data_IF_636283377541
#
_entry.id   IF_636283377541
#
_cell.length_a   1.000
_cell.length_b   1.000
_cell.length_c   1.000
_cell.angle_alpha   90.00
_cell.angle_beta   90.00
_cell.angle_gamma   90.00
#
_symmetry.space_group_name_H-M   'P 1'
#
loop_
_entity.id
_entity.type
_entity.pdbx_description
1 polymer ?
#
# COMPACT_ATOMS: atom_id res chain seq x y z
N UNK A 1 21.82 -4.79 -1.33
CA UNK A 1 20.48 -4.94 -2.12
C UNK A 1 20.28 -4.10 -2.94
N UNK A 2 20.20 -4.32 -4.40
CA UNK A 2 19.58 -3.86 -5.33
C UNK A 2 18.45 -3.40 -5.57
N UNK A 3 18.10 -2.26 -5.74
CA UNK A 3 17.00 -1.61 -5.29
C UNK A 3 16.18 -1.94 -6.83
N UNK A 4 15.42 -3.13 -6.87
CA UNK A 4 14.61 -3.19 -8.35
C UNK A 4 13.40 -1.88 -8.18
N UNK A 5 13.27 -0.88 -8.74
CA UNK A 5 12.41 0.47 -9.16
C UNK A 5 11.53 -0.38 -10.53
N UNK A 6 10.25 -0.40 -9.68
CA UNK A 6 9.16 -1.06 -10.75
C UNK A 6 8.84 0.58 -11.07
N UNK A 7 8.57 0.43 -12.49
CA UNK A 7 8.39 1.37 -13.47
C UNK A 7 7.12 2.10 -13.24
N UNK A 8 7.19 3.57 -13.21
CA UNK A 8 5.83 4.19 -12.96
C UNK A 8 5.05 3.51 -13.52
N UNK A 9 5.03 3.93 -14.82
CA UNK A 9 4.51 3.39 -15.94
C UNK A 9 3.27 2.28 -15.71
N UNK A 10 3.58 1.39 -15.26
CA UNK A 10 3.73 -0.50 -14.90
C UNK A 10 2.54 -0.24 -13.13
N UNK A 11 3.15 0.10 -12.54
CA UNK A 11 2.64 0.51 -11.20
C UNK A 11 1.11 1.39 -11.56
N UNK A 12 1.00 2.59 -12.42
CA UNK A 12 -0.04 3.29 -13.07
C UNK A 12 -0.89 2.26 -13.92
N UNK A 13 -0.54 1.85 -14.18
CA UNK A 13 -1.67 0.69 -15.03
C UNK A 13 -2.51 -0.61 -14.05
N UNK A 14 -1.55 -0.95 -13.21
CA UNK A 14 -1.79 -2.22 -12.59
C UNK A 14 -2.94 -1.47 -11.33
N UNK A 15 -2.98 -0.42 -11.08
CA UNK A 15 -3.31 0.21 -9.72
C UNK A 15 -5.01 0.94 -10.61
N UNK A 16 -5.16 1.42 -12.32
CA UNK A 16 -6.11 1.52 -12.76
C UNK A 16 -6.95 0.37 -13.38
N UNK A 17 -6.36 -0.52 -13.09
CA UNK A 17 -7.01 -1.85 -13.42
C UNK A 17 -8.26 -2.01 -12.09
N UNK A 18 -6.88 -1.84 -10.84
CA UNK A 18 -7.97 -2.14 -9.54
C UNK A 18 -8.49 -1.22 -9.38
N UNK A 19 -8.35 -0.33 -9.37
CA UNK A 19 -9.88 0.49 -8.87
C UNK A 19 -10.55 0.18 -10.21
N UNK A 20 -10.92 0.01 -11.29
CA UNK A 20 -11.61 0.24 -12.04
C UNK A 20 -12.22 -1.22 -11.91
N UNK A 21 -11.86 -2.57 -11.65
CA UNK A 21 -12.81 -3.38 -11.11
C UNK A 21 -13.20 -3.38 -9.37
N UNK A 22 -12.43 -2.50 -8.63
CA UNK A 22 -13.40 -2.27 -7.25
C UNK A 22 -14.50 -1.41 -7.33
N UNK A 23 -14.37 -0.31 -8.69
CA UNK A 23 -15.63 1.14 -8.36
C UNK A 23 -16.25 0.20 -9.52
N UNK A 24 -16.47 -0.35 -10.02
CA UNK A 24 -17.55 -1.14 -11.35
C UNK A 24 -17.88 -2.85 -10.65
N UNK A 25 -19.02 -2.31 -11.02
CA UNK A 25 -20.03 -1.55 -11.70
C UNK A 25 -21.03 -1.03 -10.89
N UNK A 26 -20.99 -1.62 -9.09
CA UNK A 26 -21.69 -0.73 -8.20
C UNK A 26 -21.37 0.99 -7.88
N UNK A 27 -19.89 1.42 -8.45
CA UNK A 27 -19.41 2.40 -8.39
C UNK A 27 -19.13 2.82 -6.13
N UNK A 28 -18.82 3.59 -6.07
CA UNK A 28 -18.17 4.24 -4.66
C UNK A 28 -19.23 4.36 -3.77
N UNK A 29 -20.49 3.44 -3.41
CA UNK A 29 -21.83 3.79 -2.73
C UNK A 29 -21.56 4.39 -1.27
N UNK A 30 -20.42 4.38 -0.91
CA UNK A 30 -19.91 4.25 0.55
C UNK A 30 -19.88 5.80 0.69
N UNK A 31 -18.65 6.71 -0.39
CA UNK A 31 -18.23 7.29 -0.56
C UNK A 31 -19.41 8.49 -0.98
N UNK A 32 -20.23 8.27 -1.83
CA UNK A 32 -21.51 8.63 -2.25
C UNK A 32 -22.60 9.66 -1.23
N UNK A 33 -22.63 8.37 -0.15
CA UNK A 33 -23.34 8.87 1.08
C UNK A 33 -22.37 9.74 2.03
N UNK A 34 -21.30 10.45 1.60
CA UNK A 34 -20.54 11.11 2.61
C UNK A 34 -20.57 12.44 1.23
N UNK A 35 -21.60 13.38 2.11
CA UNK A 35 -21.65 14.56 1.63
C UNK A 35 -20.55 15.39 1.93
N UNK A 36 -19.46 15.42 2.80
CA UNK A 36 -18.72 16.61 3.42
C UNK A 36 -17.57 16.45 2.84
N UNK A 37 -17.28 18.03 2.05
CA UNK A 37 -15.69 18.01 1.86
C UNK A 37 -14.60 17.75 2.67
N UNK A 38 -14.99 17.48 4.08
CA UNK A 38 -14.04 17.61 4.84
C UNK A 38 -12.75 17.06 4.65
N UNK A 39 -11.55 17.45 5.06
CA UNK A 39 -10.08 17.07 5.41
C UNK A 39 -9.77 16.46 6.53
N UNK A 40 -9.53 14.94 6.14
CA UNK A 40 -8.90 14.24 7.24
C UNK A 40 -7.60 13.82 7.20
N UNK A 41 -6.91 13.99 8.20
CA UNK A 41 -5.88 13.10 8.35
C UNK A 41 -5.59 11.40 8.93
N UNK A 42 -5.19 10.60 8.72
CA UNK A 42 -4.93 9.39 9.38
C UNK A 42 -4.12 9.01 8.90
N UNK A 43 -3.66 7.74 9.91
CA UNK A 43 -2.46 6.96 10.05
C UNK A 43 -2.75 5.57 9.09
N UNK A 44 -1.95 4.81 8.46
CA UNK A 44 -1.69 3.59 8.13
C UNK A 44 -1.11 2.85 9.28
N UNK A 45 -1.31 1.90 9.64
CA UNK A 45 -1.11 1.16 11.34
C UNK A 45 -0.81 -0.83 10.58
N UNK A 46 0.25 -0.73 10.86
CA UNK A 46 0.16 -1.97 10.97
C UNK A 46 -0.40 -3.29 11.76
N UNK A 47 -1.08 -3.80 11.42
CA UNK A 47 -1.91 -5.03 12.24
C UNK A 47 -0.94 -6.49 12.47
N UNK A 48 0.47 -6.40 12.41
CA UNK A 48 1.38 -7.42 12.08
C UNK A 48 2.59 -7.59 11.80
N UNK A 49 3.65 -8.14 12.35
CA UNK A 49 4.62 -8.00 12.13
C UNK A 49 5.16 -8.58 10.65
N UNK A 50 6.01 -7.84 10.13
CA UNK A 50 6.84 -8.67 8.82
C UNK A 50 7.45 -7.65 7.78
N UNK A 51 7.63 -7.24 6.62
CA UNK A 51 8.50 -6.81 5.84
C UNK A 51 7.26 -5.59 5.15
N UNK A 52 7.16 -4.58 5.26
CA UNK A 52 6.27 -3.66 4.20
C UNK A 52 6.63 -3.65 2.69
N UNK A 53 5.62 -3.87 1.66
CA UNK A 53 5.53 -3.55 0.98
C UNK A 53 4.12 -3.00 0.12
N UNK A 54 4.35 -2.79 -0.94
CA UNK A 54 3.79 -2.11 -1.79
C UNK A 54 3.08 -0.53 -1.58
N UNK A 55 4.06 -0.15 -0.80
CA UNK A 55 3.86 1.35 -0.74
C UNK A 55 3.55 2.13 -1.85
N UNK A 56 4.43 2.37 -3.09
CA UNK A 56 4.15 2.84 -4.45
C UNK A 56 3.02 2.72 -4.60
N UNK A 57 2.34 1.24 -4.83
CA UNK A 57 0.93 1.04 -5.25
C UNK A 57 -0.20 1.91 -4.24
N UNK A 58 0.30 1.99 -2.93
CA UNK A 58 -0.98 2.58 -2.26
C UNK A 58 -0.90 3.75 -2.60
N UNK A 59 0.08 4.47 -3.08
CA UNK A 59 0.51 6.20 -3.02
C UNK A 59 -0.44 6.28 -4.28
N UNK A 60 -0.27 5.68 -5.18
CA UNK A 60 -0.19 5.97 -6.70
C UNK A 60 -2.04 5.99 -6.57
N UNK A 61 -2.34 4.64 -6.06
CA UNK A 61 -4.04 4.84 -5.72
C UNK A 61 -4.49 5.77 -5.62
N UNK A 62 -3.89 6.45 -4.39
CA UNK A 62 -4.68 7.45 -3.87
C UNK A 62 -4.54 8.96 -4.87
N UNK A 63 -3.46 8.93 -4.93
CA UNK A 63 -3.03 9.99 -6.08
C UNK A 63 -3.52 9.93 -6.99
N UNK A 64 -3.95 8.90 -7.96
CA UNK A 64 -5.35 8.60 -9.30
C UNK A 64 -6.41 9.16 -9.17
N UNK A 65 -6.89 8.90 -7.60
CA UNK A 65 -8.24 9.67 -7.53
C UNK A 65 -8.65 11.07 -7.15
N UNK A 66 -7.53 11.28 -6.31
CA UNK A 66 -7.74 12.79 -5.94
C UNK A 66 -5.94 13.29 -5.94
N UNK A 67 -5.30 14.33 -6.57
CA UNK A 67 -3.77 14.55 -7.01
C UNK A 67 -3.25 15.58 -5.48
N UNK A 68 -4.50 15.87 -4.72
CA UNK A 68 -4.51 16.88 -3.53
C UNK A 68 -4.06 15.73 -2.10
N UNK A 69 -4.72 14.43 -2.37
CA UNK A 69 -4.38 14.07 -1.06
C UNK A 69 -2.82 13.59 -0.91
N UNK A 70 -2.32 14.01 0.30
CA UNK A 70 -0.85 13.50 0.92
C UNK A 70 -0.55 12.39 1.45
N UNK A 71 0.50 11.71 0.68
CA UNK A 71 0.86 10.39 1.09
C UNK A 71 1.77 10.20 1.61
N UNK A 72 2.19 10.31 2.58
CA UNK A 72 3.54 10.62 3.49
C UNK A 72 3.78 9.15 4.02
N UNK A 73 5.16 8.62 3.90
CA UNK A 73 5.40 7.17 3.43
C UNK A 73 6.50 7.37 5.09
N UNK A 74 5.81 7.21 5.89
CA UNK A 74 7.02 6.38 7.10
C UNK A 74 7.82 5.50 7.51
N UNK A 75 7.70 4.46 6.96
CA UNK A 75 8.55 2.85 6.93
C UNK A 75 9.08 3.18 5.62
N UNK A 76 10.32 2.81 5.40
CA UNK A 76 10.77 2.66 3.94
C UNK A 76 10.73 0.99 3.21
N UNK A 77 10.38 0.97 2.04
CA UNK A 77 9.85 -0.17 0.94
C UNK A 77 10.57 -1.33 1.38
N UNK A 78 10.21 -2.42 2.22
CA UNK A 78 11.35 -3.97 2.54
C UNK A 78 11.90 -3.62 3.62
N UNK A 79 11.58 -2.41 4.37
CA UNK A 79 11.36 -2.49 5.78
C UNK A 79 11.01 -3.16 6.84
N UNK A 80 11.41 -4.26 8.05
CA UNK A 80 10.89 -4.35 8.44
C UNK A 80 10.12 -3.72 9.64
N UNK A 81 8.44 -3.87 10.16
CA UNK A 81 7.67 -3.44 10.54
C UNK A 81 6.90 -3.99 11.82
N UNK A 82 6.59 -3.88 13.06
CA UNK A 82 5.70 -4.40 14.30
C UNK A 82 4.28 -4.11 14.05
N UNK A 83 4.05 -4.93 14.78
CA UNK A 83 2.51 -4.32 15.27
C UNK A 83 2.22 -3.09 15.72
N UNK A 84 1.46 -2.11 15.27
CA UNK A 84 1.54 -1.09 16.00
C UNK A 84 1.99 0.36 15.11
N UNK A 85 2.71 -0.24 14.47
CA UNK A 85 3.76 0.95 13.81
C UNK A 85 2.65 1.61 12.46
N UNK A 86 3.68 3.12 12.35
CA UNK A 86 2.73 4.08 11.41
C UNK A 86 3.66 3.50 10.33
N UNK A 87 2.76 3.12 9.20
CA UNK A 87 3.41 2.79 7.60
C UNK A 87 3.75 4.08 7.00
N UNK A 88 2.48 4.76 6.73
CA UNK A 88 2.05 5.80 6.18
C UNK A 88 1.51 6.98 6.80
N UNK A 89 0.89 8.32 6.85
CA UNK A 89 0.39 9.30 6.84
C UNK A 89 -0.87 9.47 5.44
N UNK A 90 -2.22 9.92 5.70
CA UNK A 90 -2.82 10.04 4.47
C UNK A 90 -3.52 11.27 4.70
N UNK A 91 -3.52 12.34 4.40
CA UNK A 91 -4.64 13.68 4.49
C UNK A 91 -4.96 14.37 3.22
N UNK A 92 -6.41 14.27 3.08
CA UNK A 92 -7.15 14.81 2.20
C UNK A 92 -8.69 14.61 2.63
N UNK A 93 -9.43 14.55 1.05
CA UNK A 93 -10.65 14.66 1.35
C UNK A 93 -11.40 13.25 2.18
N UNK A 94 -12.13 13.28 3.36
CA UNK A 94 -12.51 12.04 3.66
C UNK A 94 -13.37 11.14 2.34
N UNK A 95 -13.97 11.64 1.23
CA UNK A 95 -14.53 10.45 0.42
C UNK A 95 -13.79 10.16 -0.54
N UNK A 96 -12.79 11.25 -0.97
CA UNK A 96 -11.52 10.40 -1.48
C UNK A 96 -10.71 9.45 -1.23
N UNK A 97 -10.40 9.77 0.14
CA UNK A 97 -9.57 8.65 0.97
C UNK A 97 -10.30 7.45 1.21
N UNK A 98 -11.62 7.50 1.49
CA UNK A 98 -12.72 6.50 1.54
C UNK A 98 -12.65 5.31 0.39
N UNK A 99 -12.60 6.18 -0.98
CA UNK A 99 -12.89 5.62 -2.41
C UNK A 99 -11.83 4.84 -2.49
N UNK A 100 -10.14 5.21 -2.39
CA UNK A 100 -9.19 4.37 -2.66
C UNK A 100 -8.74 3.78 -1.75
N UNK A 101 -9.29 3.77 -0.47
CA UNK A 101 -8.82 2.98 0.72
C UNK A 101 -8.71 1.33 0.60
N UNK A 102 -9.83 0.51 -0.21
CA UNK A 102 -9.94 -0.80 -0.04
C UNK A 102 -8.58 -1.27 -1.14
N UNK A 103 -8.70 -0.40 -2.36
CA UNK A 103 -7.52 -0.69 -3.47
C UNK A 103 -6.04 -0.79 -2.69
N UNK A 104 -5.63 0.48 -1.77
CA UNK A 104 -4.82 0.64 -0.97
C UNK A 104 -4.07 -0.30 -0.16
N UNK A 105 -4.89 -0.77 0.85
CA UNK A 105 -5.03 -1.58 1.43
C UNK A 105 -4.61 -2.70 1.15
N UNK A 106 -5.13 -3.32 0.20
CA UNK A 106 -5.03 -4.62 -0.78
C UNK A 106 -3.69 -4.89 -0.98
N UNK A 107 -3.24 -3.75 -2.06
CA UNK A 107 -1.72 -3.84 -2.60
C UNK A 107 -0.72 -3.75 -1.08
N UNK A 108 -0.56 -3.01 -0.21
CA UNK A 108 -0.53 -3.34 0.66
C UNK A 108 -0.06 -4.60 1.73
N UNK A 109 -1.38 -5.34 1.80
CA UNK A 109 -1.42 -6.65 2.88
C UNK A 109 -0.89 -7.80 1.80
N UNK A 110 -1.16 -7.51 0.47
CA UNK A 110 -0.90 -8.38 -0.69
C UNK A 110 1.20 -8.76 -0.78
N UNK A 111 1.12 -7.24 -0.95
CA UNK A 111 3.07 -7.02 -1.57
C UNK A 111 3.86 -7.37 -0.01
N UNK A 112 3.02 -6.86 1.24
CA UNK A 112 3.85 -7.18 2.21
C UNK A 112 4.07 -8.63 2.40
N UNK A 113 2.98 -9.13 2.49
CA UNK A 113 2.74 -10.81 3.07
C UNK A 113 3.64 -11.48 2.19
N UNK A 114 4.20 -11.25 0.58
CA UNK A 114 5.18 -11.56 -0.23
C UNK A 114 6.22 -11.37 0.09
N UNK A 115 6.72 -10.05 0.33
CA UNK A 115 8.17 -9.85 1.12
C UNK A 115 8.25 -10.38 2.23
N UNK A 116 7.21 -10.27 3.05
CA UNK A 116 7.75 -11.29 4.21
C UNK A 116 7.53 -12.22 4.54
N UNK A 117 7.14 -13.48 2.91
CA UNK A 117 7.29 -14.82 3.18
C UNK A 117 8.65 -14.94 2.37
N UNK A 118 8.87 -13.88 1.68
CA UNK A 118 10.07 -13.82 0.68
C UNK A 118 11.71 -13.94 1.66
N UNK A 119 11.42 -12.82 2.85
CA UNK A 119 12.52 -12.70 3.99
C UNK A 119 12.49 -13.70 4.88
N UNK A 120 11.62 -14.46 5.28
CA UNK A 120 11.15 -15.89 6.23
C UNK A 120 12.22 -17.37 5.22
N UNK A 121 12.03 -16.95 3.94
CA UNK A 121 12.56 -18.20 3.02
C UNK A 121 13.71 -17.67 3.05
N UNK A 122 14.69 -16.81 2.48
CA UNK A 122 15.69 -16.42 2.68
C UNK A 122 16.53 -16.37 3.92
N UNK A 123 16.27 -16.49 4.94
CA UNK A 123 16.78 -16.20 6.43
C UNK A 123 16.89 -17.70 6.50
N UNK A 124 15.97 -18.61 6.55
CA UNK A 124 16.02 -20.03 6.89
C UNK A 124 16.59 -20.83 6.07
N UNK A 125 16.85 -20.71 4.75
CA UNK A 125 18.04 -21.14 3.45
C UNK A 125 19.19 -20.50 4.03
N UNK A 126 19.51 -19.26 4.75
CA UNK A 126 20.95 -18.68 4.86
C UNK A 126 21.52 -19.28 5.99
N UNK A 127 20.44 -19.44 7.02
CA UNK A 127 21.07 -20.52 8.27
C UNK A 127 21.31 -21.91 7.74
N UNK A 128 20.63 -22.33 6.84
CA UNK A 128 20.21 -23.96 6.61
C UNK A 128 21.94 -24.29 6.00
N UNK A 129 21.96 -23.29 4.94
CA UNK A 129 22.91 -23.68 4.08
C UNK A 129 24.21 -22.74 3.85
N UNK A 130 25.27 -23.65 4.04
CA UNK A 130 26.64 -23.34 4.16
C UNK A 130 27.31 -23.58 2.64
N UNK A 131 26.28 -23.63 1.30
CA UNK A 131 26.53 -23.30 0.10
C UNK A 131 26.93 -21.78 -0.12
N UNK A 132 28.38 -21.92 -0.36
CA UNK A 132 28.98 -20.03 -1.00
C UNK A 132 28.12 -20.14 -2.48
N UNK A 133 27.58 -19.46 -2.24
CA UNK A 133 27.16 -19.42 -3.93
C UNK A 133 28.28 -18.02 -4.41
#
# INVERSE_FOLDING_TARGET
>A
MSQIRVNKNFINNIVKLALNEDLYPSGDITSDLIKNNKKKKTKLISNQNGIVGGLEFAKQTFKLIDKKIKFDIKKKEGSAIKKGHVIATIEGNIRNILTGERVALNFLSHISGIATKTNQFVKKVGKKSKINL
#
